data_IF_496889236980
#
_entry.id   IF_496889236980
#
_cell.length_a   1.000
_cell.length_b   1.000
_cell.length_c   1.000
_cell.angle_alpha   90.00
_cell.angle_beta   90.00
_cell.angle_gamma   90.00
#
_symmetry.space_group_name_H-M   'P 1'
#
loop_
_entity.id
_entity.type
_entity.pdbx_description
1 polymer ?
#
# COMPACT_ATOMS: atom_id res chain seq x y z
N UNK A 1 -23.99 -6.63 -2.71
CA UNK A 1 -22.50 -5.51 -2.45
C UNK A 1 -22.09 -6.36 -3.54
N UNK A 2 -21.63 -4.70 -5.04
CA UNK A 2 -20.56 -4.90 -5.26
C UNK A 2 -19.25 -5.72 -5.38
N UNK A 3 -18.83 -6.36 -6.00
CA UNK A 3 -17.21 -7.19 -5.51
C UNK A 3 -16.27 -6.05 -5.31
N UNK A 4 -15.77 -6.62 -4.78
CA UNK A 4 -14.11 -6.17 -4.17
C UNK A 4 -13.19 -6.43 -5.24
N UNK A 5 -12.69 -5.69 -5.88
CA UNK A 5 -11.66 -6.14 -7.23
C UNK A 5 -10.34 -4.47 -6.46
N UNK A 6 -9.28 -5.77 -6.46
CA UNK A 6 -7.77 -5.10 -6.17
C UNK A 6 -6.92 -5.43 -7.25
N UNK A 7 -6.58 -4.22 -8.27
CA UNK A 7 -5.57 -3.86 -9.03
C UNK A 7 -4.19 -4.25 -8.32
N UNK A 8 -3.62 -5.19 -8.45
CA UNK A 8 -2.23 -5.34 -7.97
C UNK A 8 -1.02 -6.25 -9.16
N UNK A 9 -0.34 -6.57 -8.39
CA UNK A 9 0.91 -7.48 -8.97
C UNK A 9 1.57 -8.15 -7.57
N UNK A 10 2.13 -9.39 -7.18
CA UNK A 10 2.02 -10.39 -6.33
C UNK A 10 3.59 -9.68 -5.53
N UNK A 11 4.15 -9.00 -6.32
CA UNK A 11 5.96 -9.07 -5.90
C UNK A 11 5.38 -7.46 -4.85
N UNK A 12 4.38 -6.88 -4.99
CA UNK A 12 4.06 -5.35 -4.26
C UNK A 12 3.67 -5.43 -2.94
N UNK A 13 4.66 -4.86 -2.73
CA UNK A 13 4.61 -4.85 -0.79
C UNK A 13 3.23 -4.46 0.03
N UNK A 14 3.15 -2.65 -0.77
CA UNK A 14 1.62 -2.19 -0.70
C UNK A 14 0.33 -3.05 -0.77
N UNK A 15 0.64 -3.82 -2.10
CA UNK A 15 -0.82 -4.69 -2.53
C UNK A 15 -0.69 -6.08 -1.32
N UNK A 16 0.29 -6.45 -0.78
CA UNK A 16 0.70 -7.45 0.32
C UNK A 16 -0.09 -6.86 1.83
N UNK A 17 -0.03 -5.26 1.92
CA UNK A 17 -0.42 -5.10 3.23
C UNK A 17 -1.90 -4.98 2.71
N UNK A 18 -2.66 -4.78 1.91
CA UNK A 18 -4.14 -5.14 1.65
C UNK A 18 -4.46 -5.86 1.72
N UNK A 19 -4.18 -7.45 0.45
CA UNK A 19 -3.88 -8.72 0.56
C UNK A 19 -4.10 -9.05 1.84
N UNK A 20 -3.46 -8.41 3.04
CA UNK A 20 -3.91 -9.36 4.10
C UNK A 20 -4.69 -8.80 5.28
N UNK A 21 -5.04 -7.28 4.82
CA UNK A 21 -6.11 -6.42 5.65
C UNK A 21 -7.84 -7.08 4.84
N UNK A 22 -7.73 -7.71 3.58
CA UNK A 22 -9.16 -8.51 3.03
C UNK A 22 -8.85 -9.57 4.06
N UNK A 23 -7.99 -10.42 4.17
CA UNK A 23 -7.40 -12.12 4.59
C UNK A 23 -8.03 -11.69 6.40
N UNK A 24 -7.50 -10.59 6.99
CA UNK A 24 -8.28 -9.68 8.09
C UNK A 24 -9.46 -9.68 8.41
N UNK A 25 -9.94 -9.13 7.48
CA UNK A 25 -11.33 -8.64 7.55
C UNK A 25 -12.37 -9.82 7.16
N UNK A 26 -11.60 -11.25 6.63
CA UNK A 26 -12.74 -12.35 5.43
C UNK A 26 -12.92 -11.86 4.14
N UNK A 27 -13.16 -11.09 3.69
CA UNK A 27 -13.46 -10.41 2.59
C UNK A 27 -12.85 -11.18 1.30
N UNK A 28 -13.83 -11.74 0.71
CA UNK A 28 -13.59 -12.35 -0.80
C UNK A 28 -13.41 -11.23 -1.89
N UNK A 29 -12.92 -11.37 -2.60
CA UNK A 29 -12.26 -10.28 -3.49
C UNK A 29 -11.81 -10.72 -5.26
N UNK A 30 -12.18 -10.25 -6.15
CA UNK A 30 -11.37 -9.99 -7.50
C UNK A 30 -9.77 -9.97 -7.48
N UNK A 31 -9.13 -10.75 -7.83
CA UNK A 31 -7.68 -10.10 -8.39
C UNK A 31 -7.47 -10.08 -10.24
N UNK A 32 -6.95 -8.52 -9.96
CA UNK A 32 -6.70 -8.40 -11.26
C UNK A 32 -5.40 -7.73 -11.74
N UNK A 33 -4.27 -8.57 -12.43
CA UNK A 33 -2.88 -8.27 -12.45
C UNK A 33 -2.82 -7.13 -13.29
N UNK A 34 -2.25 -6.16 -12.38
CA UNK A 34 -1.35 -4.92 -12.80
C UNK A 34 -0.17 -4.87 -12.96
N UNK A 35 0.43 -4.58 -14.36
CA UNK A 35 2.41 -4.69 -14.65
C UNK A 35 2.87 -3.90 -13.67
N UNK A 36 4.07 -4.21 -13.23
CA UNK A 36 4.57 -3.66 -12.40
C UNK A 36 5.26 -1.85 -12.63
N UNK A 37 5.51 -1.96 -13.92
CA UNK A 37 6.29 -0.68 -14.25
C UNK A 37 5.35 -0.18 -15.85
N UNK A 38 5.42 0.72 -16.61
CA UNK A 38 4.64 1.37 -17.16
C UNK A 38 4.69 0.87 -19.01
N UNK A 39 4.11 0.53 -19.71
CA UNK A 39 2.54 1.21 -19.23
C UNK A 39 1.59 0.53 -18.71
N UNK A 40 1.12 1.37 -18.34
CA UNK A 40 -0.35 0.47 -17.45
C UNK A 40 -1.70 0.69 -17.39
N UNK A 41 -2.15 0.87 -19.36
CA UNK A 41 -3.04 1.33 -19.97
C UNK A 41 -4.58 1.32 -19.02
N UNK A 42 -4.95 -0.08 -18.94
CA UNK A 42 -6.29 -0.19 -18.53
C UNK A 42 -6.24 0.28 -16.68
N UNK A 43 -5.25 0.25 -15.87
CA UNK A 43 -5.25 0.83 -14.97
C UNK A 43 -5.63 2.16 -14.96
N UNK A 44 -4.84 3.13 -15.97
CA UNK A 44 -4.73 4.47 -16.20
C UNK A 44 -6.13 4.99 -16.86
N UNK A 45 -6.91 4.37 -17.57
CA UNK A 45 -8.28 4.33 -17.95
C UNK A 45 -9.29 4.83 -16.49
N UNK A 46 -8.55 3.85 -15.58
CA UNK A 46 -9.61 3.76 -14.00
C UNK A 46 -9.05 5.17 -13.69
N UNK A 47 -7.97 5.08 -13.20
CA UNK A 47 -7.84 6.14 -12.49
C UNK A 47 -7.46 7.66 -12.57
N UNK A 48 -7.79 7.74 -14.05
CA UNK A 48 -7.28 9.16 -14.91
C UNK A 48 -5.76 9.78 -14.73
N UNK A 49 -4.36 8.78 -13.85
CA UNK A 49 -3.72 9.45 -14.46
C UNK A 49 -2.82 8.66 -13.11
N UNK A 50 -3.19 8.18 -12.03
CA UNK A 50 -2.46 7.72 -11.06
C UNK A 50 -2.04 6.15 -10.83
N UNK A 51 -0.94 6.02 -11.03
CA UNK A 51 0.05 4.30 -11.17
C UNK A 51 0.54 3.90 -10.19
N UNK A 52 0.25 4.21 -9.08
CA UNK A 52 0.36 3.33 -7.96
C UNK A 52 -0.19 2.29 -7.62
N UNK A 53 0.23 1.27 -6.84
CA UNK A 53 -0.27 -0.23 -6.76
C UNK A 53 -0.59 -0.48 -5.38
N UNK A 54 -1.17 -0.78 -4.66
CA UNK A 54 -2.57 -1.23 -5.20
C UNK A 54 -3.98 0.03 -5.63
N UNK A 55 -4.56 -0.65 -6.46
CA UNK A 55 -6.18 0.36 -6.28
C UNK A 55 -7.34 -0.71 -5.95
N UNK A 56 -8.08 0.25 -5.34
CA UNK A 56 -9.72 -0.99 -4.75
C UNK A 56 -10.51 -0.53 -5.86
N UNK A 57 -10.72 -1.02 -6.43
CA UNK A 57 -12.44 -0.92 -7.49
C UNK A 57 -13.69 -1.35 -6.76
N UNK A 58 -14.75 -0.86 -6.46
CA UNK A 58 -16.04 -0.79 -5.83
C UNK A 58 -17.36 -0.52 -7.25
N UNK A 59 -17.69 -1.50 -8.39
CA UNK A 59 -18.17 -0.56 -9.20
C UNK A 59 -17.63 0.05 -9.71
N UNK A 60 -18.50 1.36 -10.05
CA UNK A 60 -17.34 2.34 -10.62
C UNK A 60 -16.42 3.25 -9.76
N UNK A 61 -16.32 2.62 -8.37
CA UNK A 61 -16.19 3.84 -7.20
C UNK A 61 -14.32 3.26 -7.90
N UNK A 62 -13.26 4.30 -7.75
CA UNK A 62 -11.84 3.56 -7.55
C UNK A 62 -11.14 4.58 -6.59
N UNK A 63 -10.49 3.66 -5.72
CA UNK A 63 -9.80 4.20 -4.42
C UNK A 63 -8.66 4.16 -4.60
N UNK A 64 -7.74 5.24 -4.73
CA UNK A 64 -5.89 5.10 -4.56
C UNK A 64 -5.69 5.30 -3.09
N UNK A 65 -4.58 5.00 -2.95
CA UNK A 65 -3.86 5.01 -1.90
C UNK A 65 -4.26 4.15 -0.60
N UNK A 66 -3.26 3.19 -0.24
CA UNK A 66 -3.36 2.11 0.89
C UNK A 66 -4.14 3.01 2.09
N UNK A 67 -4.36 3.92 2.73
CA UNK A 67 -4.52 4.87 4.12
C UNK A 67 -6.13 4.61 3.96
N UNK A 68 -6.40 4.92 1.99
CA UNK A 68 -8.21 5.12 2.00
C UNK A 68 -8.40 3.82 1.64
N UNK A 69 -8.29 3.05 0.70
CA UNK A 69 -8.56 1.59 1.13
C UNK A 69 -8.49 0.70 2.07
N UNK A 70 -7.59 1.20 3.45
CA UNK A 70 -7.92 1.14 4.46
C UNK A 70 -9.18 1.11 5.36
N UNK A 71 -9.80 2.81 5.18
CA UNK A 71 -10.80 3.05 5.85
C UNK A 71 -12.22 2.58 5.28
N UNK A 72 -12.03 2.63 3.60
CA UNK A 72 -13.10 1.89 2.93
C UNK A 72 -13.26 0.39 3.65
N UNK A 73 -12.11 -0.37 3.67
CA UNK A 73 -12.69 -2.02 4.24
C UNK A 73 -13.46 -2.31 5.59
N UNK A 74 -12.67 -0.67 6.36
CA UNK A 74 -12.88 -0.69 7.73
C UNK A 74 -14.50 -0.29 7.88
N UNK A 75 -14.87 0.43 6.73
CA UNK A 75 -16.28 0.75 6.35
C UNK A 75 -17.41 -0.50 6.52
N UNK A 76 -16.84 -1.15 5.23
CA UNK A 76 -17.55 -2.42 4.68
C UNK A 76 -17.27 -3.31 5.89
N UNK A 77 -16.42 -3.73 6.69
CA UNK A 77 -16.47 -5.03 7.46
C UNK A 77 -15.86 -4.16 8.58
N UNK A 78 -16.49 -4.11 9.90
CA UNK A 78 -16.05 -2.93 11.10
C UNK A 78 -14.77 -3.86 11.84
N UNK A 79 -15.31 -5.02 11.93
CA UNK A 79 -15.13 -6.66 13.07
C UNK A 79 -14.17 -7.61 11.97
N UNK A 80 -12.64 -7.78 12.54
CA UNK A 80 -12.13 -6.84 13.14
C UNK A 80 -11.75 -5.64 12.93
N UNK A 81 -11.51 -4.60 13.67
CA UNK A 81 -10.83 -3.37 13.58
C UNK A 81 -9.49 -3.15 13.23
N UNK A 82 -9.14 -2.65 12.30
CA UNK A 82 -7.94 -1.88 12.17
C UNK A 82 -7.48 -1.08 13.15
N UNK A 83 -8.04 -0.08 13.95
CA UNK A 83 -8.45 0.98 14.46
C UNK A 83 -9.08 0.93 15.92
N UNK A 84 -8.18 -0.06 16.70
CA UNK A 84 -8.67 0.16 18.05
C UNK A 84 -8.39 1.04 18.80
N UNK A 85 -9.87 1.32 19.56
CA UNK A 85 -9.91 3.13 19.73
C UNK A 85 -9.16 3.83 20.99
N UNK A 86 -8.44 2.98 21.54
CA UNK A 86 -7.86 3.04 22.77
C UNK A 86 -6.47 3.56 22.11
N UNK A 87 -6.18 2.82 20.83
CA UNK A 87 -5.14 3.55 20.10
C UNK A 87 -4.57 3.57 18.64
N UNK A 88 -6.29 4.41 18.47
CA UNK A 88 -6.59 4.72 17.14
C UNK A 88 -5.44 6.01 16.26
N UNK A 89 -5.13 6.62 17.27
CA UNK A 89 -4.05 7.97 16.33
C UNK A 89 -3.01 7.32 16.23
N UNK A 90 -2.58 6.03 17.04
CA UNK A 90 -1.25 5.70 17.48
C UNK A 90 -1.11 5.09 16.06
N UNK A 91 -1.85 4.19 16.50
CA UNK A 91 -1.88 2.71 15.32
C UNK A 91 -2.12 3.58 13.61
N UNK A 92 -2.53 4.69 13.21
CA UNK A 92 -2.38 5.74 11.96
C UNK A 92 -0.95 6.61 11.92
N UNK A 93 -0.29 6.64 13.23
CA UNK A 93 0.76 7.41 12.98
C UNK A 93 1.75 6.54 12.77
N UNK A 94 2.02 5.78 13.56
CA UNK A 94 3.09 3.90 13.05
C UNK A 94 2.45 3.84 11.75
N UNK A 95 1.93 3.57 10.99
CA UNK A 95 1.26 3.38 9.81
C UNK A 95 1.67 4.27 8.79
N UNK A 96 1.77 5.62 8.91
CA UNK A 96 2.42 6.53 8.01
C UNK A 96 3.49 6.82 7.81
N UNK A 97 3.83 6.59 9.12
CA UNK A 97 5.74 6.04 9.42
C UNK A 97 6.48 4.92 8.78
N UNK A 98 5.75 4.02 9.01
CA UNK A 98 5.72 2.74 8.07
C UNK A 98 5.70 2.96 6.67
N UNK A 99 4.68 3.38 6.46
CA UNK A 99 4.73 3.51 4.45
C UNK A 99 5.12 4.59 3.86
N UNK A 100 5.85 5.05 4.86
CA UNK A 100 7.25 5.94 4.39
C UNK A 100 8.65 5.66 4.41
N UNK A 101 8.67 5.82 5.86
CA UNK A 101 10.14 6.55 6.56
C UNK A 101 10.84 4.98 6.43
N UNK A 102 9.82 4.24 6.80
CA UNK A 102 10.61 2.21 6.95
C UNK A 102 10.50 1.86 5.55
N UNK A 103 9.68 2.03 4.96
CA UNK A 103 9.77 1.78 3.48
C UNK A 103 10.67 1.98 2.74
N UNK A 104 10.68 3.65 2.86
CA UNK A 104 11.91 4.08 2.06
C UNK A 104 13.36 3.79 2.67
N UNK A 105 13.59 3.03 3.87
CA UNK A 105 14.97 2.57 4.18
C UNK A 105 15.02 1.01 3.81
N UNK A 106 13.60 0.70 4.07
CA UNK A 106 13.79 -0.83 3.53
C UNK A 106 14.00 -1.01 2.45
N UNK A 107 13.59 -0.24 0.76
CA UNK A 107 13.66 -0.46 -0.37
C UNK A 107 15.03 -0.03 -0.15
N UNK A 108 15.58 0.76 0.20
CA UNK A 108 16.98 1.26 0.05
C UNK A 108 17.99 0.88 0.06
N UNK A 109 18.02 -0.52 1.51
CA UNK A 109 18.53 -1.65 2.15
C UNK A 109 17.97 -2.50 1.05
N UNK A 110 16.86 -2.91 0.57
CA UNK A 110 16.45 -4.12 -0.64
C UNK A 110 17.59 -4.44 -1.63
N UNK A 111 17.47 -2.96 -2.37
CA UNK A 111 17.63 -2.76 -3.39
C UNK A 111 19.54 -2.26 -3.39
N UNK A 112 19.86 -2.86 -2.88
CA UNK A 112 21.76 -2.89 -2.76
C UNK A 112 21.91 -3.44 -3.89
N UNK A 113 23.32 -3.79 -4.44
CA UNK A 113 23.36 -5.00 -5.58
C UNK A 113 23.20 -6.07 -5.40
N UNK A 114 23.63 -7.06 -4.54
CA UNK A 114 22.97 -8.68 -4.08
C UNK A 114 21.43 -8.56 -4.63
N UNK A 115 20.77 -7.69 -3.79
CA UNK A 115 19.30 -7.30 -3.64
C UNK A 115 19.10 -7.48 -5.42
N UNK A 116 19.33 -6.14 -5.59
CA UNK A 116 18.52 -5.58 -6.91
C UNK A 116 19.65 -6.71 -8.62
N UNK A 117 20.32 -7.51 -8.10
CA UNK A 117 20.62 -8.84 -9.32
C UNK A 117 19.71 -9.58 -8.75
N UNK A 118 19.20 -10.37 -7.72
CA UNK A 118 18.02 -11.27 -7.50
C UNK A 118 16.92 -11.10 -7.71
N UNK A 119 16.65 -9.57 -7.73
CA UNK A 119 15.07 -9.33 -8.08
C UNK A 119 15.48 -9.41 -9.76
N UNK A 120 16.09 -8.64 -10.45
CA UNK A 120 16.19 -8.50 -11.75
C UNK A 120 17.47 -9.23 -12.29
N UNK A 121 17.55 -10.22 -12.70
CA UNK A 121 18.90 -11.21 -13.08
C UNK A 121 19.09 -10.53 -14.56
N UNK A 122 17.76 -10.18 -15.27
CA UNK A 122 18.53 -9.42 -16.67
C UNK A 122 18.33 -8.18 -16.65
N UNK A 123 19.68 -7.60 -16.91
CA UNK A 123 20.08 -6.31 -17.03
C UNK A 123 19.12 -5.27 -17.02
N UNK A 124 18.90 -5.27 -18.68
CA UNK A 124 17.73 -4.71 -19.18
C UNK A 124 16.38 -4.53 -18.40
N UNK A 125 16.19 -5.45 -17.85
CA UNK A 125 14.97 -5.27 -17.08
C UNK A 125 15.38 -4.41 -15.52
N UNK A 126 16.24 -4.96 -15.04
CA UNK A 126 16.76 -4.01 -13.88
C UNK A 126 16.46 -2.43 -14.41
N UNK A 127 17.08 -2.17 -15.50
CA UNK A 127 17.58 -0.52 -16.00
C UNK A 127 16.09 0.04 -16.35
N UNK A 128 15.54 -0.67 -16.57
CA UNK A 128 13.98 -0.06 -17.08
C UNK A 128 12.94 -0.32 -15.74
N UNK A 129 13.13 -0.80 -14.82
CA UNK A 129 12.77 -0.76 -13.42
C UNK A 129 13.47 0.08 -12.80
N UNK A 130 14.45 0.43 -13.05
CA UNK A 130 15.40 1.71 -11.75
C UNK A 130 14.76 2.88 -12.44
N UNK A 131 15.05 3.24 -14.32
CA UNK A 131 13.87 3.92 -14.75
C UNK A 131 12.71 4.62 -14.67
N UNK A 132 11.80 3.93 -14.14
CA UNK A 132 10.41 4.04 -14.17
C UNK A 132 10.62 4.24 -12.44
N UNK A 133 10.94 3.65 -11.76
CA UNK A 133 11.19 4.24 -10.30
C UNK A 133 11.92 5.83 -9.85
N UNK A 134 13.00 5.98 -10.80
CA UNK A 134 13.47 7.19 -10.68
C UNK A 134 12.50 8.47 -11.09
N UNK A 135 11.99 8.05 -12.33
CA UNK A 135 10.76 9.24 -12.34
C UNK A 135 9.63 9.35 -11.71
N UNK A 136 9.27 8.25 -10.66
CA UNK A 136 8.23 8.31 -9.59
C UNK A 136 8.64 9.09 -8.73
N UNK A 137 10.10 9.26 -8.75
CA UNK A 137 10.51 9.74 -7.43
C UNK A 137 11.37 11.47 -7.94
N UNK A 138 10.72 11.83 -9.08
CA UNK A 138 11.09 12.88 -10.00
C UNK A 138 12.71 13.10 -9.64
N UNK A 139 13.29 12.17 -9.80
CA UNK A 139 15.30 11.59 -9.90
C UNK A 139 15.68 12.15 -8.68
N UNK A 140 14.68 12.04 -7.58
CA UNK A 140 14.95 12.61 -5.73
C UNK A 140 16.22 11.53 -5.84
N UNK A 141 17.16 11.32 -5.28
CA UNK A 141 17.96 10.45 -5.10
C UNK A 141 17.87 10.03 -4.09
N UNK A 142 18.58 8.42 -3.97
CA UNK A 142 18.08 7.27 -3.32
C UNK A 142 19.06 7.91 -1.70
N UNK A 143 18.83 6.95 -0.93
CA UNK A 143 19.90 6.70 0.73
C UNK A 143 20.79 6.14 0.45
N UNK A 144 22.01 6.29 0.54
CA UNK A 144 23.26 5.84 0.41
C UNK A 144 23.21 4.05 1.33
N UNK A 145 23.39 3.44 0.93
CA UNK A 145 23.19 1.73 1.52
C UNK A 145 23.85 1.78 2.78
N UNK A 146 25.13 2.40 3.00
CA UNK A 146 25.39 2.75 4.70
C UNK A 146 24.30 2.90 5.50
N UNK A 147 23.60 4.22 5.45
CA UNK A 147 22.65 4.83 5.85
C UNK A 147 21.55 4.10 6.02
N UNK A 148 20.99 3.35 4.47
CA UNK A 148 20.11 2.34 4.78
C UNK A 148 20.34 1.25 5.19
N UNK A 149 21.42 0.92 5.62
CA UNK A 149 21.73 -0.75 6.40
C UNK A 149 21.50 -0.15 8.29
N UNK A 150 22.20 1.01 8.37
CA UNK A 150 22.46 1.43 9.88
C UNK A 150 20.56 2.28 10.26
N UNK A 151 20.18 2.52 9.65
CA UNK A 151 18.44 3.14 9.84
C UNK A 151 17.76 1.77 10.23
N UNK A 152 17.92 0.67 8.67
CA UNK A 152 17.01 0.08 8.82
C UNK A 152 17.12 -1.11 10.30
N UNK A 153 18.58 -1.56 10.92
CA UNK A 153 19.27 -2.19 11.94
C UNK A 153 18.26 -1.09 12.96
N UNK A 154 18.22 -0.22 13.38
CA UNK A 154 17.67 0.79 14.20
C UNK A 154 16.25 0.13 14.43
N UNK A 155 15.80 0.70 13.23
CA UNK A 155 14.24 1.05 13.21
C UNK A 155 13.28 -1.14 13.48
N UNK A 156 14.12 -2.16 13.10
CA UNK A 156 14.29 -3.28 13.77
C UNK A 156 14.27 -3.43 15.02
N UNK A 157 14.85 -2.92 15.80
CA UNK A 157 15.09 -3.12 17.00
C UNK A 157 13.95 -2.25 17.64
N UNK A 158 13.89 -0.82 17.06
CA UNK A 158 12.43 -0.09 17.77
C UNK A 158 11.39 -1.31 17.57
N UNK A 159 11.13 -2.02 16.83
CA UNK A 159 9.46 -2.95 16.43
C UNK A 159 10.12 -4.15 17.41
N UNK A 160 11.18 -4.82 17.26
CA UNK A 160 11.46 -5.52 18.43
C UNK A 160 11.15 -4.93 20.00
N UNK A 161 11.66 -3.85 20.17
CA UNK A 161 11.38 -3.55 21.34
C UNK A 161 9.73 -3.13 22.26
N UNK A 162 9.03 -3.18 20.41
CA UNK A 162 6.99 -2.72 20.77
C UNK A 162 6.70 -4.29 20.87
N UNK A 163 7.44 -5.44 20.21
CA UNK A 163 6.80 -6.92 20.21
C UNK A 163 7.28 -7.20 21.93
N UNK A 164 7.85 -6.83 22.28
CA UNK A 164 8.68 -7.60 23.89
C UNK A 164 8.01 -8.44 24.88
N UNK A 165 6.42 -7.42 24.66
CA UNK A 165 5.25 -7.65 26.12
C UNK A 165 4.21 -7.71 25.65
N UNK A 166 4.09 -8.02 23.97
CA UNK A 166 2.59 -7.93 23.46
C UNK A 166 2.71 -8.61 21.95
N UNK A 167 1.74 -9.20 21.88
CA UNK A 167 1.64 -10.10 20.41
C UNK A 167 2.02 -9.35 18.81
N UNK A 168 1.89 -8.22 19.02
CA UNK A 168 0.88 -7.19 17.85
C UNK A 168 1.67 -5.91 18.62
N UNK A 169 2.23 -5.05 17.29
CA UNK A 169 2.73 -3.51 17.86
C UNK A 169 2.18 -2.66 18.67
N UNK A 170 1.22 -2.79 18.68
CA UNK A 170 0.01 -1.90 19.75
C UNK A 170 -1.09 -2.68 20.48
N UNK A 171 -0.03 -3.69 21.25
CA UNK A 171 -1.10 -4.24 22.34
C UNK A 171 -1.95 -5.78 21.92
N UNK A 172 -2.68 -6.33 22.04
CA UNK A 172 -3.45 -8.05 22.20
C UNK A 172 -3.90 -8.08 20.63
N UNK A 173 -4.27 -7.03 19.93
CA UNK A 173 -4.89 -7.51 18.57
C UNK A 173 -3.93 -6.63 17.49
N UNK A 174 -3.89 -7.11 15.96
CA UNK A 174 -3.57 -6.68 15.25
C UNK A 174 -4.03 -5.04 14.73
N UNK A 175 -3.65 -4.09 14.56
CA UNK A 175 -3.75 -2.66 13.83
C UNK A 175 -3.18 -2.68 12.59
N UNK A 176 -3.69 -1.60 11.95
CA UNK A 176 -3.89 -0.90 11.05
C UNK A 176 -1.71 -0.57 10.70
N UNK A 177 -1.39 -0.78 11.59
CA UNK A 177 0.19 -0.29 12.33
C UNK A 177 1.19 -1.48 11.70
N UNK A 178 0.11 -2.66 12.19
CA UNK A 178 1.00 -4.37 11.99
C UNK A 178 1.09 -4.66 10.46
N UNK A 179 -0.07 -4.01 9.71
CA UNK A 179 0.26 -4.14 8.27
C UNK A 179 0.31 -3.34 7.60
N UNK A 180 0.93 -2.18 8.27
CA UNK A 180 2.30 -1.56 7.40
C UNK A 180 3.58 -1.65 7.83
N UNK A 181 3.47 -1.98 9.33
CA UNK A 181 5.03 -2.34 9.44
C UNK A 181 5.39 -3.58 8.46
N UNK A 182 4.64 -4.65 8.25
CA UNK A 182 4.68 -5.87 8.29
C UNK A 182 5.37 -5.70 6.51
N UNK A 183 4.36 -5.15 5.21
CA UNK A 183 4.61 -5.01 4.44
C UNK A 183 6.25 -4.59 3.92
N UNK A 184 6.63 -3.91 4.52
CA UNK A 184 8.15 -3.29 4.34
C UNK A 184 9.06 -4.47 4.28
N UNK A 185 8.75 -5.44 5.62
CA UNK A 185 9.50 -6.10 6.22
C UNK A 185 9.48 -7.64 5.38
N UNK A 186 8.23 -7.72 4.84
CA UNK A 186 7.89 -8.79 4.18
C UNK A 186 8.65 -9.33 2.43
N UNK A 187 8.90 -8.09 2.05
CA UNK A 187 9.67 -7.53 1.05
C UNK A 187 10.94 -7.99 1.26
N UNK A 188 11.37 -7.71 1.87
CA UNK A 188 12.84 -7.75 2.37
C UNK A 188 13.35 -9.36 3.12
N UNK A 189 11.85 -10.17 4.10
CA UNK A 189 12.01 -11.98 3.30
C UNK A 189 11.73 -12.14 2.72
N UNK A 190 10.75 -12.45 1.95
CA UNK A 190 10.13 -13.04 1.02
C UNK A 190 10.17 -12.09 -0.38
N UNK A 191 10.73 -11.60 -0.74
CA UNK A 191 11.23 -11.06 -2.15
C UNK A 191 12.40 -10.48 -2.16
N UNK A 192 13.83 -10.66 -1.03
CA UNK A 192 14.94 -9.96 -1.92
C UNK A 192 15.74 -11.08 -0.85
N UNK A 193 15.74 -12.61 -0.60
CA UNK A 193 16.21 -13.35 0.12
C UNK A 193 17.68 -13.35 0.63
N UNK A 194 18.72 -12.64 -0.69
CA UNK A 194 20.27 -12.78 -0.04
C UNK A 194 20.23 -11.37 1.00
N UNK A 195 19.49 -10.87 0.79
CA UNK A 195 19.70 -9.19 2.03
C UNK A 195 18.93 -9.86 3.73
N UNK A 196 17.88 -10.80 3.10
CA UNK A 196 16.85 -10.62 4.37
C UNK A 196 17.49 -11.26 5.75
N UNK A 197 18.67 -11.75 6.06
CA UNK A 197 19.75 -12.20 6.98
C UNK A 197 19.75 -11.13 8.31
N UNK A 198 19.56 -9.75 7.52
CA UNK A 198 19.31 -8.51 8.03
C UNK A 198 18.42 -8.98 9.81
N UNK A 199 17.20 -9.74 9.21
CA UNK A 199 16.35 -9.93 10.25
C UNK A 199 16.58 -11.04 11.18
N UNK A 200 17.80 -11.95 11.46
CA UNK A 200 18.37 -12.92 12.18
C UNK A 200 18.25 -12.11 13.47
N UNK A 201 18.61 -11.05 13.40
CA UNK A 201 19.26 -10.70 14.49
C UNK A 201 17.95 -9.82 15.65
N UNK A 202 16.91 -10.22 15.02
CA UNK A 202 15.97 -9.98 15.88
C UNK A 202 14.74 -11.13 15.86
N UNK A 203 14.83 -12.14 16.65
CA UNK A 203 13.31 -13.23 16.49
C UNK A 203 11.99 -12.77 16.74
N UNK A 204 12.13 -12.37 17.48
CA UNK A 204 10.59 -11.51 17.97
C UNK A 204 9.96 -11.28 16.94
N UNK A 205 10.98 -10.29 16.56
CA UNK A 205 9.99 -10.04 15.01
C UNK A 205 9.84 -10.72 13.95
N UNK A 206 10.65 -11.85 13.71
CA UNK A 206 10.26 -13.20 12.87
C UNK A 206 8.90 -13.45 13.14
N UNK A 207 9.23 -14.02 14.80
CA UNK A 207 7.57 -14.65 14.93
C UNK A 207 6.54 -13.95 14.92
N UNK A 208 6.39 -12.79 14.74
CA UNK A 208 5.33 -11.63 14.50
C UNK A 208 4.93 -11.62 13.35
N UNK A 209 6.29 -11.74 12.37
CA UNK A 209 5.88 -11.57 11.23
C UNK A 209 5.10 -13.31 10.83
N UNK A 210 5.61 -14.19 11.45
CA UNK A 210 4.89 -15.70 11.09
C UNK A 210 3.36 -15.23 11.21
N UNK A 211 3.50 -14.75 12.41
CA UNK A 211 1.20 -14.55 12.79
C UNK A 211 0.97 -13.79 11.63
N UNK A 212 1.47 -12.73 11.40
CA UNK A 212 1.25 -12.02 10.10
C UNK A 212 0.50 -12.66 8.69
N UNK A 213 1.45 -13.80 8.67
CA UNK A 213 1.67 -14.64 7.22
C UNK A 213 0.58 -14.96 7.61
N UNK A 214 0.37 -15.93 8.93
CA UNK A 214 -0.95 -16.81 9.42
C UNK A 214 -2.70 -16.48 8.91
N UNK A 215 -2.23 -15.03 8.49
CA UNK A 215 -3.71 -14.00 8.71
C UNK A 215 -4.23 -14.73 7.11
N UNK A 216 -3.42 -14.99 6.20
CA UNK A 216 -3.59 -15.24 4.83
C UNK A 216 -4.64 -14.25 4.05
N UNK A 217 -4.88 -14.32 2.84
CA UNK A 217 -5.69 -13.35 1.93
C UNK A 217 -6.77 -13.41 2.17
N UNK A 218 -7.76 -14.11 2.78
CA UNK A 218 -8.99 -14.73 2.04
C UNK A 218 -9.06 -15.54 0.73
N UNK A 219 -10.51 -15.29 0.31
CA UNK A 219 -10.89 -16.25 -0.75
C UNK A 219 -10.51 -15.31 -2.14
N UNK A 220 -9.66 -15.48 -3.34
CA UNK A 220 -9.50 -14.84 -4.18
C UNK A 220 -9.71 -15.19 -5.51
N UNK A 221 -10.46 -14.67 -6.68
CA UNK A 221 -10.72 -15.09 -7.40
C UNK A 221 -10.20 -14.28 -8.81
N UNK A 222 -9.37 -14.69 -9.96
CA UNK A 222 -9.09 -14.00 -11.07
C UNK A 222 -10.04 -13.26 -11.93
N UNK A 223 -9.60 -12.40 -12.45
CA UNK A 223 -10.44 -11.18 -13.32
C UNK A 223 -9.67 -10.42 -14.31
N UNK A 224 -9.92 -10.76 -15.27
CA UNK A 224 -9.42 -10.10 -16.13
C UNK A 224 -9.28 -7.99 -16.52
N UNK A 225 -8.45 -7.36 -16.95
CA UNK A 225 -8.48 -5.80 -16.35
C UNK A 225 -9.87 -4.94 -17.46
N UNK A 226 -10.02 -6.39 -18.66
CA UNK A 226 -10.91 -5.56 -19.36
C UNK A 226 -12.42 -5.93 -18.28
N UNK A 227 -12.48 -7.06 -18.05
CA UNK A 227 -14.02 -7.39 -17.25
C UNK A 227 -14.33 -5.87 -16.09
N UNK A 228 -13.01 -5.80 -15.73
CA UNK A 228 -13.32 -4.77 -14.55
C UNK A 228 -13.42 -3.55 -15.38
N UNK A 229 -13.18 -3.09 -16.17
CA UNK A 229 -13.09 -1.67 -17.26
C UNK A 229 -14.43 -1.96 -17.18
N UNK A 230 -15.06 -2.97 -17.84
CA UNK A 230 -17.02 -2.89 -17.97
C UNK A 230 -17.64 -3.04 -16.86
N UNK A 231 -16.90 -3.23 -15.96
CA UNK A 231 -17.73 -3.00 -14.54
C UNK A 231 -17.94 -1.70 -14.16
N UNK A 232 -16.78 -0.99 -14.44
CA UNK A 232 -16.86 0.21 -14.09
C UNK A 232 -17.62 1.08 -15.17
N UNK A 233 -17.59 0.51 -16.17
CA UNK A 233 -18.20 1.93 -17.16
C UNK A 233 -20.02 1.25 -16.92
N UNK A 234 -20.12 0.07 -16.46
CA UNK A 234 -21.53 -0.54 -16.34
C UNK A 234 -22.74 0.08 -15.03
N UNK A 235 -21.34 0.29 -14.04
CA UNK A 235 -21.73 0.93 -12.77
C UNK A 235 -22.02 2.22 -12.38
N UNK A 236 -22.60 2.47 -11.59
CA UNK A 236 -22.74 4.12 -11.08
C UNK A 236 -21.84 4.56 -10.16
N UNK A 237 -21.46 5.82 -10.14
CA UNK A 237 -20.71 5.55 -8.76
C UNK A 237 -21.34 6.51 -7.62
N UNK A 238 -20.95 5.77 -6.17
CA UNK A 238 -21.52 5.81 -5.15
C UNK A 238 -22.02 7.24 -5.11
N UNK A 239 -23.18 7.58 -4.52
CA UNK A 239 -23.77 9.29 -4.16
C UNK A 239 -23.02 9.95 -2.69
N UNK A 240 -21.80 10.73 -2.78
CA UNK A 240 -21.37 11.51 -1.69
C UNK A 240 -22.29 12.00 -0.65
N UNK A 241 -23.77 11.90 -0.54
CA UNK A 241 -24.90 12.86 -0.24
C UNK A 241 -24.31 13.25 1.59
N UNK A 242 -23.82 12.35 2.04
CA UNK A 242 -23.23 12.42 3.46
C UNK A 242 -22.82 13.11 4.39
N UNK A 243 -21.70 13.65 3.65
CA UNK A 243 -20.61 14.44 4.39
C UNK A 243 -20.65 16.29 3.93
N UNK A 244 -20.58 17.08 5.13
CA UNK A 244 -20.51 18.55 4.50
C UNK A 244 -19.40 18.68 3.95
N UNK A 245 -19.82 19.66 2.16
CA UNK A 245 -18.70 20.15 1.76
C UNK A 245 -17.72 20.86 2.70
N UNK A 246 -16.67 20.63 3.02
CA UNK A 246 -15.56 21.66 3.79
C UNK A 246 -14.49 21.53 2.88
N UNK A 247 -13.98 22.96 2.49
CA UNK A 247 -12.86 23.75 1.56
C UNK A 247 -12.15 24.98 2.13
N UNK A 248 -10.51 24.44 3.10
CA UNK A 248 -10.00 25.39 3.23
C UNK A 248 -9.18 26.54 2.17
N UNK A 249 -9.35 26.01 0.76
CA UNK A 249 -8.44 26.66 -0.42
C UNK A 249 -9.24 27.31 -1.51
N UNK A 250 -11.08 27.94 -0.65
CA UNK A 250 -11.62 28.36 -1.87
C UNK A 250 -12.69 27.62 -3.26
N UNK A 251 -11.89 26.22 -3.42
CA UNK A 251 -12.51 25.59 -4.28
C UNK A 251 -13.49 24.71 -4.10
N UNK A 252 -14.39 25.28 -5.13
CA UNK A 252 -16.37 25.13 -5.17
C UNK A 252 -16.10 23.56 -5.77
N UNK A 253 -17.19 23.05 -5.49
CA UNK A 253 -17.98 21.53 -6.42
C UNK A 253 -17.81 21.65 -7.70
N UNK A 254 -17.64 20.85 -8.45
CA UNK A 254 -18.07 21.00 -10.14
C UNK A 254 -16.39 21.81 -10.70
N UNK A 255 -15.77 22.23 -9.72
CA UNK A 255 -14.52 22.61 -10.37
C UNK A 255 -13.18 21.89 -11.29
N UNK A 256 -12.63 21.80 -12.17
CA UNK A 256 -11.66 20.96 -12.86
C UNK A 256 -10.53 21.19 -11.61
N UNK A 257 -9.93 20.02 -11.34
CA UNK A 257 -9.00 20.26 -10.41
C UNK A 257 -7.93 19.06 -10.43
N UNK A 258 -6.51 18.99 -10.67
CA UNK A 258 -5.67 18.37 -10.69
C UNK A 258 -4.96 17.61 -9.06
N UNK A 259 -5.14 16.96 -8.87
CA UNK A 259 -4.99 15.98 -7.86
C UNK A 259 -3.22 14.76 -8.18
N UNK A 260 -2.51 15.57 -7.48
CA UNK A 260 -1.06 14.65 -7.36
C UNK A 260 -0.68 14.46 -6.19
N UNK A 261 -0.12 13.29 -5.70
CA UNK A 261 0.17 12.57 -4.88
C UNK A 261 1.76 13.65 -4.20
N UNK A 262 2.15 13.48 -3.39
CA UNK A 262 3.00 14.20 -2.53
C UNK A 262 4.70 14.18 -2.99
N UNK A 263 4.73 12.82 -2.72
CA UNK A 263 5.60 12.30 -2.89
C UNK A 263 6.45 11.30 -4.05
N UNK A 264 5.81 10.97 -4.56
CA UNK A 264 6.42 9.51 -5.38
C UNK A 264 4.95 9.32 -6.29
N UNK A 265 5.20 9.17 -7.52
CA UNK A 265 4.43 9.13 -8.79
C UNK A 265 3.50 10.00 -8.73
N UNK A 266 3.84 11.33 -9.13
CA UNK A 266 3.33 12.46 -8.84
C UNK A 266 2.63 13.11 -10.25
N UNK A 267 2.39 11.77 -11.18
CA UNK A 267 1.18 12.08 -12.37
C UNK A 267 0.17 12.54 -11.62
N UNK A 268 -0.40 13.55 -12.32
CA UNK A 268 -2.03 14.59 -12.05
C UNK A 268 -2.63 13.64 -12.43
N UNK A 269 -4.01 13.36 -11.77
CA UNK A 269 -5.80 12.96 -12.02
C UNK A 269 -6.44 14.18 -12.33
N UNK A 270 -6.88 14.32 -13.13
CA UNK A 270 -7.62 15.68 -14.02
C UNK A 270 -9.09 15.21 -13.52
N UNK A 271 -9.69 16.18 -12.65
CA UNK A 271 -11.16 15.66 -12.78
C UNK A 271 -11.98 16.35 -12.13
N UNK A 272 -13.29 16.34 -11.96
CA UNK A 272 -14.41 17.68 -11.51
C UNK A 272 -14.55 17.21 -9.83
N UNK A 273 -14.23 18.13 -9.10
CA UNK A 273 -14.32 17.60 -7.95
C UNK A 273 -15.90 17.78 -7.63
N UNK A 274 -16.17 15.93 -7.22
CA UNK A 274 -17.41 15.78 -6.46
C UNK A 274 -17.53 16.22 -5.51
N UNK A 275 -16.94 16.24 -4.13
CA UNK A 275 -16.85 16.21 -2.69
C UNK A 275 -15.75 16.77 -2.36
N UNK A 276 -15.56 17.44 -1.25
CA UNK A 276 -13.99 17.91 -0.75
C UNK A 276 -14.76 17.66 1.10
N UNK A 277 -14.10 16.87 1.90
CA UNK A 277 -14.39 17.11 3.14
C UNK A 277 -13.20 17.28 3.85
N UNK A 278 -13.25 17.39 5.19
CA UNK A 278 -12.13 17.51 6.52
C UNK A 278 -11.42 16.72 6.34
N UNK A 279 -11.84 15.34 5.87
CA UNK A 279 -10.32 14.47 5.53
C UNK A 279 -10.50 13.82 4.45
N UNK A 280 -11.25 14.07 3.33
CA UNK A 280 -11.28 13.40 1.73
C UNK A 280 -11.36 14.43 1.14
#
# INVERSE_FOLDING_TARGET
MSDLILHHYPQSPFAEKIRLILGYKKLSWQSVLAPMIMPKPNLIALTGGYRRIPVLQIGADIYCDTALICDVLEHIQPTPTLYPEAQKGLARTVAQWADTTLFQVAMAYNFQPAGATFMFPDAEKLKQFAADRAAMRNNAPRMPAADATANYRSYLRRIANMLEHQPWLLGDQASVADFSVYHALWFTRHQVSPVAGILDSVPGVLSWMDRMAAIGHAESNPMTAEAALLIAHDSSPQILDAEIHQDDHGITLGSTVAITAESFGLEPTIGKLVAATRTR
#
